data_IF_652728040830
#
_entry.id   IF_652728040830
#
_cell.length_a   1.000
_cell.length_b   1.000
_cell.length_c   1.000
_cell.angle_alpha   90.00
_cell.angle_beta   90.00
_cell.angle_gamma   90.00
#
_symmetry.space_group_name_H-M   'P 1'
#
loop_
_entity.id
_entity.type
_entity.pdbx_description
1 polymer ?
#
# COMPACT_ATOMS: atom_id res chain seq x y z
N UNK A 1 -69.31 -49.71 -29.03
CA UNK A 1 -68.27 -49.41 -27.56
C UNK A 1 -68.59 -48.33 -26.38
N UNK A 2 -69.07 -48.56 -25.66
CA UNK A 2 -68.58 -47.00 -24.79
C UNK A 2 -67.54 -47.46 -23.56
N UNK A 3 -66.95 -46.41 -23.75
CA UNK A 3 -66.21 -46.50 -21.83
C UNK A 3 -66.09 -44.82 -21.73
N UNK A 4 -67.42 -44.44 -20.35
CA UNK A 4 -67.49 -43.33 -19.86
C UNK A 4 -66.37 -42.05 -19.48
N UNK A 5 -66.20 -41.55 -18.94
CA UNK A 5 -65.94 -40.18 -17.66
C UNK A 5 -66.13 -40.64 -16.05
N UNK A 6 -65.40 -40.92 -15.29
CA UNK A 6 -65.27 -40.48 -13.66
C UNK A 6 -63.88 -39.98 -13.49
N UNK A 7 -64.14 -39.12 -12.28
CA UNK A 7 -62.94 -38.31 -11.52
C UNK A 7 -62.41 -38.60 -10.82
N UNK A 8 -60.80 -38.34 -10.39
CA UNK A 8 -60.63 -38.28 -9.13
C UNK A 8 -59.50 -36.83 -8.55
N UNK A 9 -60.13 -36.45 -7.72
CA UNK A 9 -59.47 -35.56 -7.05
C UNK A 9 -58.53 -35.99 -5.89
N UNK A 10 -57.49 -35.51 -6.26
CA UNK A 10 -56.58 -35.59 -4.63
C UNK A 10 -56.13 -34.77 -4.47
N UNK A 11 -55.83 -34.05 -2.65
CA UNK A 11 -55.99 -32.59 -2.39
C UNK A 11 -54.00 -32.73 -2.09
N UNK A 12 -53.84 -31.27 -2.03
CA UNK A 12 -52.65 -30.57 -1.36
C UNK A 12 -52.10 -31.58 -0.26
N UNK A 13 -50.44 -31.05 -0.64
CA UNK A 13 -49.78 -30.96 0.46
C UNK A 13 -48.19 -30.01 -0.39
N UNK A 14 -47.79 -28.70 0.43
CA UNK A 14 -47.04 -27.78 -0.23
C UNK A 14 -45.72 -28.78 0.83
N UNK A 15 -44.28 -28.80 0.22
CA UNK A 15 -43.59 -29.06 0.59
C UNK A 15 -43.06 -27.21 0.85
N UNK A 16 -42.93 -26.76 2.38
CA UNK A 16 -42.09 -25.66 2.97
C UNK A 16 -40.77 -25.93 2.87
N UNK A 17 -40.29 -25.32 1.47
CA UNK A 17 -38.85 -24.96 1.32
C UNK A 17 -38.19 -24.22 2.70
N UNK A 18 -37.94 -25.15 4.01
CA UNK A 18 -37.03 -24.67 4.63
C UNK A 18 -36.04 -24.02 4.48
N UNK A 19 -35.91 -22.51 4.21
CA UNK A 19 -35.34 -21.91 4.15
C UNK A 19 -33.47 -22.16 5.25
N UNK A 20 -32.77 -23.11 5.17
CA UNK A 20 -31.47 -23.12 5.65
C UNK A 20 -30.80 -21.82 5.99
N UNK A 21 -30.66 -21.27 7.17
CA UNK A 21 -29.84 -20.51 7.42
C UNK A 21 -28.79 -20.93 8.32
N UNK A 22 -28.55 -21.70 7.27
CA UNK A 22 -26.72 -21.48 7.15
C UNK A 22 -26.29 -20.55 7.05
N UNK A 23 -25.61 -20.00 8.18
CA UNK A 23 -24.30 -18.84 7.87
C UNK A 23 -23.61 -20.00 7.45
N UNK A 24 -23.10 -19.34 6.20
CA UNK A 24 -21.34 -19.76 5.69
C UNK A 24 -20.52 -19.90 6.58
N UNK A 25 -20.32 -20.72 7.58
CA UNK A 25 -19.51 -21.18 8.91
C UNK A 25 -18.28 -20.54 7.79
N UNK A 26 -17.46 -19.91 7.84
CA UNK A 26 -16.00 -19.25 7.75
C UNK A 26 -14.74 -20.81 7.78
N UNK A 27 -15.42 -21.44 7.01
CA UNK A 27 -14.37 -22.62 6.56
C UNK A 27 -13.12 -21.76 5.83
N UNK A 28 -12.23 -20.89 6.28
CA UNK A 28 -11.00 -20.27 5.48
C UNK A 28 -10.21 -21.15 5.00
N UNK A 29 -10.82 -21.11 3.69
CA UNK A 29 -9.66 -21.65 2.42
C UNK A 29 -8.39 -22.30 3.06
N UNK A 30 -8.29 -22.90 3.99
CA UNK A 30 -6.61 -23.87 3.94
C UNK A 30 -6.20 -23.83 2.70
N UNK A 31 -5.30 -23.18 2.35
CA UNK A 31 -4.53 -23.35 1.28
C UNK A 31 -3.75 -22.14 0.08
N UNK A 32 -4.26 -20.85 0.52
CA UNK A 32 -3.86 -19.71 -0.25
C UNK A 32 -2.94 -18.91 1.15
N UNK A 33 -1.31 -18.52 0.21
CA UNK A 33 -0.21 -18.24 1.18
C UNK A 33 -0.76 -16.80 1.76
N UNK A 34 -0.15 -16.30 2.43
CA UNK A 34 -0.30 -14.85 3.55
C UNK A 34 -0.05 -13.94 2.23
N UNK A 35 -1.00 -12.75 2.18
CA UNK A 35 -1.39 -12.02 1.43
C UNK A 35 -0.68 -11.95 0.04
N UNK A 36 -1.43 -13.37 -0.55
CA UNK A 36 -1.77 -14.19 -1.70
C UNK A 36 -0.22 -14.29 -2.28
N UNK A 37 0.86 -14.72 -1.29
CA UNK A 37 2.18 -15.03 -1.77
C UNK A 37 3.00 -14.18 -2.20
N UNK A 38 2.64 -12.63 -1.94
CA UNK A 38 3.48 -11.41 -1.74
C UNK A 38 4.76 -11.72 -0.90
N UNK A 39 5.99 -10.93 -1.19
CA UNK A 39 7.14 -11.26 -0.33
C UNK A 39 6.67 -10.11 1.09
N UNK A 40 7.50 -10.28 2.45
CA UNK A 40 7.32 -9.39 3.19
C UNK A 40 6.88 -10.48 4.51
N UNK A 41 6.68 -11.99 4.86
CA UNK A 41 6.39 -12.75 5.63
C UNK A 41 8.02 -13.13 6.25
N UNK A 42 8.55 -12.05 6.86
CA UNK A 42 9.96 -12.71 7.27
C UNK A 42 9.98 -12.92 8.74
N UNK A 43 10.97 -13.73 9.09
CA UNK A 43 11.02 -13.97 10.40
C UNK A 43 11.86 -12.49 11.02
N UNK A 44 11.72 -11.98 12.17
CA UNK A 44 10.91 -13.18 13.50
C UNK A 44 8.97 -12.84 13.59
N UNK A 45 9.01 -11.92 12.66
CA UNK A 45 7.25 -11.88 12.70
C UNK A 45 6.48 -12.46 12.27
N UNK A 46 6.64 -13.28 10.81
CA UNK A 46 6.30 -14.19 9.85
C UNK A 46 4.73 -13.10 9.70
N UNK A 47 3.94 -13.86 9.76
CA UNK A 47 2.52 -13.58 8.92
C UNK A 47 1.76 -12.60 10.17
N UNK A 48 2.56 -11.51 10.13
CA UNK A 48 2.14 -10.21 10.60
C UNK A 48 1.01 -9.16 10.57
N UNK A 49 -0.50 -9.82 10.71
CA UNK A 49 -1.51 -9.02 10.43
C UNK A 49 -3.09 -9.16 11.53
N UNK A 50 -2.35 -8.79 12.53
CA UNK A 50 -3.39 -8.75 14.14
C UNK A 50 -4.86 -7.67 13.50
N UNK A 51 -4.84 -7.15 12.72
CA UNK A 51 -6.23 -6.32 12.70
C UNK A 51 -6.79 -7.42 11.87
N UNK A 52 -6.41 -8.34 11.04
CA UNK A 52 -7.36 -9.12 9.85
C UNK A 52 -7.64 -8.46 8.45
N UNK A 53 -6.79 -7.35 8.13
CA UNK A 53 -6.57 -6.31 7.23
C UNK A 53 -6.92 -7.03 5.49
N UNK A 54 -5.75 -8.00 5.57
CA UNK A 54 -5.55 -9.13 4.55
C UNK A 54 -6.63 -10.04 4.64
N UNK A 55 -7.09 -10.66 5.80
CA UNK A 55 -8.32 -11.53 5.35
C UNK A 55 -9.37 -11.08 4.72
N UNK A 56 -9.63 -12.32 3.58
CA UNK A 56 -10.73 -12.30 2.83
C UNK A 56 -10.97 -11.12 1.69
N UNK A 57 -9.76 -10.32 1.40
CA UNK A 57 -9.93 -8.91 0.86
C UNK A 57 -9.55 -9.49 -0.35
N UNK A 58 -9.69 -8.64 -1.95
CA UNK A 58 -9.60 -9.21 -3.08
C UNK A 58 -8.20 -8.98 -3.50
N UNK A 59 -7.53 -9.53 -4.32
CA UNK A 59 -6.02 -9.95 -5.05
C UNK A 59 -5.51 -8.13 -5.29
N UNK A 60 -6.71 -7.52 -5.87
CA UNK A 60 -6.50 -6.23 -6.38
C UNK A 60 -6.06 -5.07 -5.03
N UNK A 61 -6.77 -5.09 -4.09
CA UNK A 61 -6.74 -4.73 -3.08
C UNK A 61 -5.54 -4.67 -2.11
N UNK A 62 -5.19 -6.17 -2.23
CA UNK A 62 -4.22 -6.53 -1.64
C UNK A 62 -2.97 -5.91 -2.09
N UNK A 63 -2.66 -5.84 -3.31
CA UNK A 63 -1.48 -5.68 -4.42
C UNK A 63 -1.44 -4.21 -3.78
N UNK A 64 -3.02 -3.00 -3.55
CA UNK A 64 -3.12 -2.19 -3.19
C UNK A 64 -2.66 -2.01 -2.25
N UNK A 65 -2.86 -2.60 -1.34
CA UNK A 65 -2.37 -2.35 0.13
C UNK A 65 -0.52 -2.17 0.23
N UNK A 66 0.03 -3.42 -0.57
CA UNK A 66 1.39 -3.64 -0.75
C UNK A 66 2.05 -2.41 -1.53
N UNK A 67 1.39 -1.90 -2.86
CA UNK A 67 1.94 -0.83 -3.35
C UNK A 67 1.94 0.44 -2.06
N UNK A 68 1.06 0.60 -1.30
CA UNK A 68 1.23 1.56 -0.46
C UNK A 68 1.83 1.56 0.74
N UNK A 69 2.55 0.18 1.15
CA UNK A 69 3.61 -0.08 1.90
C UNK A 69 4.60 0.44 1.67
N UNK A 70 5.59 -0.16 -0.11
CA UNK A 70 6.41 0.42 -0.67
C UNK A 70 6.77 1.67 -0.93
N UNK A 71 5.70 2.02 -1.32
CA UNK A 71 5.31 3.73 -1.97
C UNK A 71 6.06 4.80 -0.13
N UNK A 72 5.40 4.16 1.11
CA UNK A 72 5.82 4.45 2.46
C UNK A 72 7.08 4.40 2.76
N UNK A 73 7.05 3.18 2.31
CA UNK A 73 8.84 2.64 2.77
C UNK A 73 9.84 3.53 1.94
N UNK A 74 9.99 3.51 0.82
CA UNK A 74 10.54 4.18 0.11
C UNK A 74 10.70 5.79 0.88
N UNK A 75 9.95 6.28 0.51
CA UNK A 75 9.45 7.66 1.64
C UNK A 75 10.45 7.45 2.66
N UNK A 76 10.15 6.47 3.41
CA UNK A 76 10.89 6.57 4.97
C UNK A 76 12.06 6.27 4.65
N UNK A 77 12.74 5.34 4.10
CA UNK A 77 14.09 5.25 3.71
C UNK A 77 14.94 6.80 2.99
N UNK A 78 14.19 7.61 2.27
CA UNK A 78 14.71 8.61 1.74
C UNK A 78 14.95 9.58 2.78
N UNK A 79 13.93 9.92 3.59
CA UNK A 79 13.51 10.62 4.51
C UNK A 79 14.63 10.25 6.14
N UNK A 80 14.89 9.48 6.48
CA UNK A 80 15.49 8.95 7.34
C UNK A 80 17.09 9.00 7.21
N UNK A 81 17.35 8.60 5.97
CA UNK A 81 18.90 9.22 5.25
C UNK A 81 19.11 10.71 5.65
N UNK A 82 17.97 11.55 5.22
CA UNK A 82 18.05 12.81 4.66
C UNK A 82 18.08 13.25 6.18
N UNK A 83 17.68 12.93 7.14
CA UNK A 83 18.06 13.21 8.31
C UNK A 83 19.35 13.49 9.02
N UNK A 84 19.42 12.46 8.45
CA UNK A 84 21.06 11.88 9.30
C UNK A 84 22.20 12.84 8.25
N UNK A 85 21.50 12.94 7.46
CA UNK A 85 22.53 13.90 6.00
C UNK A 85 22.71 15.02 6.46
N UNK A 86 21.11 15.43 6.62
CA UNK A 86 21.14 17.30 6.53
C UNK A 86 22.01 17.93 8.11
N UNK A 87 21.89 17.12 9.28
CA UNK A 87 22.15 17.70 9.96
C UNK A 87 23.45 17.59 10.39
N UNK A 88 24.14 16.84 9.87
CA UNK A 88 25.80 16.73 9.81
C UNK A 88 26.77 17.41 7.97
N UNK A 89 26.23 17.33 6.97
CA UNK A 89 26.38 18.43 6.07
C UNK A 89 25.22 18.72 4.81
N UNK A 90 25.53 20.21 5.07
CA UNK A 90 24.78 21.18 4.34
C UNK A 90 25.68 22.19 3.59
N UNK A 91 25.64 21.53 2.04
CA UNK A 91 26.29 21.69 1.28
C UNK A 91 25.74 23.31 0.23
N UNK A 92 24.29 23.19 0.27
CA UNK A 92 23.28 23.68 -0.43
C UNK A 92 22.67 24.48 0.63
N UNK A 93 22.36 26.15 0.35
CA UNK A 93 21.08 27.00 0.94
C UNK A 93 21.98 27.51 2.61
N UNK A 94 23.00 27.34 2.74
CA UNK A 94 23.22 28.31 3.97
C UNK A 94 22.86 27.63 4.97
N UNK A 95 23.02 26.68 5.72
CA UNK A 95 22.24 25.93 6.65
C UNK A 95 22.58 26.83 7.90
N UNK A 96 21.52 27.36 8.27
CA UNK A 96 21.44 27.90 10.35
C UNK A 96 21.05 26.26 10.87
N UNK A 97 22.31 25.94 11.54
CA UNK A 97 22.38 24.92 12.02
C UNK A 97 21.28 24.81 13.34
N UNK A 98 20.74 23.66 13.37
CA UNK A 98 19.60 23.29 14.10
C UNK A 98 18.53 22.17 13.52
N UNK A 99 17.42 22.40 14.59
CA UNK A 99 16.96 20.99 13.78
C UNK A 99 15.84 21.11 12.66
N UNK A 100 15.52 20.35 11.52
CA UNK A 100 15.47 20.20 10.55
C UNK A 100 14.27 20.43 10.19
N UNK A 101 12.96 20.20 11.22
CA UNK A 101 11.99 20.75 11.35
C UNK A 101 11.67 22.44 10.93
N UNK A 102 12.66 23.25 11.31
CA UNK A 102 12.98 24.86 11.25
C UNK A 102 14.01 25.30 10.20
N UNK A 103 14.68 24.44 9.75
CA UNK A 103 14.99 24.60 8.24
C UNK A 103 14.27 24.33 7.18
N UNK A 104 12.89 23.80 6.98
CA UNK A 104 12.04 23.57 6.30
C UNK A 104 11.32 24.39 5.63
N UNK A 105 10.76 25.39 6.47
CA UNK A 105 10.01 26.87 6.27
C UNK A 105 10.68 27.71 5.86
N UNK A 106 12.38 27.69 6.00
CA UNK A 106 12.90 28.34 5.51
C UNK A 106 13.94 28.90 4.19
N UNK A 107 13.09 27.09 3.75
CA UNK A 107 13.79 27.12 1.85
C UNK A 107 13.12 28.52 1.30
N UNK A 108 13.66 29.11 0.01
CA UNK A 108 12.79 29.80 -0.60
C UNK A 108 11.87 29.02 -1.59
N UNK A 109 10.68 29.64 -1.29
CA UNK A 109 9.25 29.44 -2.40
C UNK A 109 9.72 28.77 -3.34
N UNK A 110 10.76 29.40 -4.43
CA UNK A 110 10.86 28.88 -6.03
C UNK A 110 11.29 27.37 -5.53
N UNK A 111 12.04 27.05 -4.35
CA UNK A 111 12.21 25.80 -4.60
C UNK A 111 10.96 24.53 -4.09
N UNK A 112 10.46 25.59 -3.63
CA UNK A 112 8.50 24.82 -2.97
C UNK A 112 8.10 24.26 -4.38
N UNK A 113 7.58 24.98 -5.50
CA UNK A 113 7.09 24.67 -6.88
C UNK A 113 7.87 24.01 -7.25
N UNK A 114 9.18 24.07 -7.64
CA UNK A 114 10.06 22.99 -8.29
C UNK A 114 10.19 21.61 -7.85
N UNK A 115 10.02 21.59 -6.75
CA UNK A 115 9.82 19.91 -5.22
C UNK A 115 8.22 19.46 -5.75
N UNK A 116 7.43 20.57 -5.87
CA UNK A 116 6.33 19.86 -6.03
C UNK A 116 5.55 19.69 -7.28
N UNK A 117 5.93 20.34 -8.16
CA UNK A 117 6.31 20.00 -9.83
C UNK A 117 7.07 18.86 -10.28
N UNK A 118 8.20 18.66 -9.61
CA UNK A 118 9.13 17.25 -9.75
C UNK A 118 7.90 16.45 -8.88
N UNK A 119 7.49 16.18 -7.66
CA UNK A 119 7.10 15.21 -6.80
C UNK A 119 5.58 14.89 -8.07
N UNK A 120 5.18 15.82 -8.69
CA UNK A 120 3.76 15.66 -9.16
C UNK A 120 4.30 15.09 -10.90
N UNK A 121 5.23 15.65 -11.20
CA UNK A 121 5.95 14.64 -12.45
C UNK A 121 6.03 13.20 -11.91
N UNK A 122 6.79 12.98 -11.22
CA UNK A 122 7.23 11.50 -10.92
C UNK A 122 6.17 10.98 -10.49
N UNK A 123 4.94 11.14 -9.75
CA UNK A 123 3.52 10.29 -9.16
C UNK A 123 2.57 10.67 -10.78
N UNK A 124 2.65 11.59 -11.74
CA UNK A 124 1.86 11.12 -12.93
C UNK A 124 2.49 9.77 -13.52
N UNK A 125 3.92 9.45 -13.89
CA UNK A 125 4.18 8.60 -14.29
C UNK A 125 3.93 7.35 -13.72
N UNK A 126 3.96 7.17 -12.36
CA UNK A 126 3.39 6.16 -11.57
C UNK A 126 2.08 5.94 -11.51
N UNK A 127 1.08 7.06 -12.01
CA UNK A 127 -0.26 6.41 -12.26
C UNK A 127 -0.32 5.98 -13.32
N UNK A 128 0.08 6.62 -14.23
CA UNK A 128 -0.26 5.96 -15.75
C UNK A 128 0.41 4.91 -16.41
N UNK A 129 1.55 4.21 -15.23
CA UNK A 129 1.50 2.81 -15.21
C UNK A 129 0.83 2.22 -14.88
N UNK A 130 0.66 2.39 -13.33
CA UNK A 130 0.12 1.11 -12.29
C UNK A 130 -1.32 1.35 -12.15
N UNK A 131 -2.07 2.58 -12.32
CA UNK A 131 -3.54 2.58 -11.83
C UNK A 131 -4.25 2.76 -12.98
N UNK A 132 -5.58 2.02 -12.44
CA UNK A 132 -6.49 2.37 -13.80
C UNK A 132 -7.51 3.26 -13.57
N UNK A 133 -8.13 3.65 -15.21
CA UNK A 133 -8.43 4.75 -15.15
C UNK A 133 -10.22 4.66 -14.44
N UNK A 134 -10.29 5.30 -13.56
CA UNK A 134 -11.82 5.38 -12.86
C UNK A 134 -12.96 5.51 -13.68
N UNK A 135 -12.67 6.01 -15.20
CA UNK A 135 -13.64 6.44 -16.17
C UNK A 135 -13.79 5.25 -17.15
N UNK A 136 -13.13 4.00 -16.99
CA UNK A 136 -13.31 3.16 -17.97
C UNK A 136 -14.31 2.23 -17.75
N UNK A 137 -15.38 2.64 -16.72
CA UNK A 137 -16.41 1.54 -16.21
C UNK A 137 -17.77 1.96 -16.72
N UNK A 138 -18.47 1.00 -16.99
CA UNK A 138 -19.80 1.15 -17.45
C UNK A 138 -20.34 2.20 -17.14
N UNK A 139 -21.92 2.88 -18.09
CA UNK A 139 -21.92 3.96 -18.08
C UNK A 139 -22.82 4.56 -16.27
N UNK A 140 -23.28 3.43 -16.11
CA UNK A 140 -23.63 3.38 -14.69
C UNK A 140 -23.06 3.59 -13.25
N UNK A 141 -21.70 4.00 -13.89
CA UNK A 141 -20.83 3.80 -12.64
C UNK A 141 -20.26 5.46 -12.31
N UNK A 142 -20.49 6.12 -13.47
CA UNK A 142 -20.11 7.84 -13.99
C UNK A 142 -20.86 8.65 -13.12
N UNK A 143 -22.04 8.45 -12.52
CA UNK A 143 -23.02 9.36 -11.73
C UNK A 143 -22.84 9.07 -10.19
N UNK A 144 -22.64 7.89 -9.52
CA UNK A 144 -22.40 7.27 -8.09
C UNK A 144 -21.22 7.65 -7.20
N UNK A 145 -21.44 9.03 -6.85
CA UNK A 145 -19.99 9.42 -6.34
C UNK A 145 -19.87 9.21 -4.51
N UNK A 146 -20.36 7.52 -4.70
CA UNK A 146 -20.18 6.54 -3.48
C UNK A 146 -19.27 5.32 -4.32
N UNK A 147 -18.74 4.60 -3.52
CA UNK A 147 -17.72 4.15 -3.89
C UNK A 147 -18.33 2.28 -4.09
N UNK A 148 -18.94 2.03 -5.37
CA UNK A 148 -19.45 1.19 -5.90
C UNK A 148 -18.82 -0.26 -6.47
N UNK A 149 -18.93 -1.55 -6.16
CA UNK A 149 -18.14 -2.92 -6.07
C UNK A 149 -18.00 -2.72 -7.55
N UNK A 150 -18.22 -1.96 -8.62
CA UNK A 150 -18.10 -2.01 -9.91
C UNK A 150 -17.19 -0.74 -10.16
N UNK A 151 -16.58 -0.27 -9.40
CA UNK A 151 -16.20 1.03 -9.94
C UNK A 151 -14.25 0.98 -9.81
N UNK A 152 -13.93 1.07 -10.97
CA UNK A 152 -12.38 1.50 -10.52
C UNK A 152 -11.25 2.47 -9.84
N UNK A 153 -12.15 2.93 -8.94
CA UNK A 153 -12.14 4.08 -7.67
C UNK A 153 -10.61 3.47 -7.14
N UNK A 154 -9.59 3.93 -7.54
CA UNK A 154 -8.28 3.56 -6.57
C UNK A 154 -7.95 2.36 -6.79
N UNK A 155 -8.17 1.69 -7.54
CA UNK A 155 -7.88 0.18 -8.19
C UNK A 155 -6.50 -0.01 -8.81
N UNK A 156 -6.00 -0.56 -8.40
CA UNK A 156 -4.45 -1.06 -9.45
C UNK A 156 -5.20 -1.75 -10.75
N UNK A 157 -4.22 -1.06 -12.44
CA UNK A 157 -4.37 -2.36 -13.16
C UNK A 157 -4.21 -3.99 -12.62
N UNK A 158 -4.68 -4.77 -13.14
CA UNK A 158 -4.72 -6.26 -13.08
C UNK A 158 -3.36 -7.05 -13.25
N UNK A 159 -2.59 -6.33 -14.26
CA UNK A 159 -1.44 -7.02 -14.89
C UNK A 159 -0.23 -6.09 -14.28
N UNK A 160 -0.51 -5.01 -13.29
CA UNK A 160 0.77 -4.53 -12.61
C UNK A 160 0.92 -4.91 -11.02
N UNK A 161 2.78 -5.33 -11.33
CA UNK A 161 3.60 -5.71 -10.16
C UNK A 161 4.20 -4.86 -9.11
N UNK A 162 3.14 -4.84 -7.98
CA UNK A 162 3.38 -3.99 -6.95
C UNK A 162 5.00 -3.40 -6.82
N UNK A 163 5.48 -2.28 -6.81
CA UNK A 163 6.44 -1.89 -6.86
C UNK A 163 7.53 -1.64 -8.13
N UNK A 164 6.88 -2.28 -9.19
CA UNK A 164 7.47 -1.95 -10.59
C UNK A 164 7.14 -0.59 -11.18
N UNK A 165 7.98 0.17 -10.88
CA UNK A 165 8.49 1.74 -11.61
C UNK A 165 8.37 1.58 -13.20
N UNK A 166 9.45 0.66 -13.61
CA UNK A 166 10.15 0.42 -14.29
C UNK A 166 11.56 0.85 -14.73
N UNK A 167 12.22 1.37 -13.35
CA UNK A 167 13.00 2.11 -13.06
C UNK A 167 14.58 1.49 -12.37
N UNK A 168 14.71 0.48 -13.51
CA UNK A 168 16.09 -0.06 -13.10
C UNK A 168 17.30 0.46 -14.59
N UNK A 169 17.69 1.92 -14.03
CA UNK A 169 19.29 2.35 -15.28
C UNK A 169 19.74 1.36 -15.38
N UNK A 170 20.24 0.40 -14.12
CA UNK A 170 21.58 -0.30 -13.58
C UNK A 170 21.95 -1.40 -14.06
N UNK A 171 20.54 -1.84 -14.16
CA UNK A 171 20.18 -3.15 -14.17
C UNK A 171 19.94 -4.03 -13.45
N UNK A 172 20.37 -4.27 -11.87
CA UNK A 172 20.83 -4.69 -10.87
C UNK A 172 19.67 -5.66 -10.52
N UNK A 173 18.96 -5.64 -11.24
CA UNK A 173 17.71 -6.73 -10.55
C UNK A 173 18.01 -8.04 -11.79
N UNK A 174 18.57 -9.34 -10.32
CA UNK A 174 18.78 -10.78 -10.89
C UNK A 174 17.65 -10.84 -11.58
N UNK A 175 18.04 -11.58 -12.75
CA UNK A 175 17.02 -12.43 -13.57
C UNK A 175 16.95 -13.60 -13.00
N UNK A 176 17.06 -14.21 -11.60
CA UNK A 176 16.45 -15.55 -10.65
C UNK A 176 14.98 -15.13 -10.28
N UNK A 177 14.01 -15.55 -10.33
CA UNK A 177 12.90 -15.37 -9.44
C UNK A 177 13.07 -14.91 -7.79
N UNK A 178 13.88 -16.36 -7.30
CA UNK A 178 14.20 -16.44 -5.79
C UNK A 178 15.39 -15.33 -5.56
N UNK A 179 15.90 -15.17 -5.86
CA UNK A 179 17.34 -13.91 -5.85
C UNK A 179 16.28 -12.25 -5.79
N UNK A 180 15.63 -12.30 -6.83
CA UNK A 180 14.70 -10.79 -6.59
C UNK A 180 13.33 -10.96 -5.69
N UNK A 181 12.85 -12.22 -5.54
CA UNK A 181 12.51 -12.16 -4.17
C UNK A 181 13.00 -11.75 -2.66
N UNK A 182 13.65 -12.66 -2.90
CA UNK A 182 15.11 -11.53 -1.09
C UNK A 182 15.58 -10.75 -1.16
N UNK A 183 15.54 -9.75 -2.46
CA UNK A 183 15.99 -8.43 -2.71
C UNK A 183 14.47 -7.37 -2.33
N UNK A 184 13.27 -7.88 -2.39
CA UNK A 184 12.23 -7.02 -1.77
C UNK A 184 11.75 -7.44 -0.88
N UNK A 185 12.30 -8.71 -0.22
CA UNK A 185 12.10 -9.08 1.44
C UNK A 185 13.01 -7.87 2.02
N UNK A 186 14.30 -7.75 1.16
CA UNK A 186 14.98 -6.70 1.80
C UNK A 186 14.97 -4.83 1.96
N UNK A 187 14.25 -4.78 0.80
CA UNK A 187 13.87 -3.73 1.03
C UNK A 187 12.73 -3.32 1.77
N UNK A 188 11.68 -4.31 1.37
CA UNK A 188 10.59 -4.06 2.10
C UNK A 188 10.91 -3.83 4.19
N UNK A 189 12.13 -4.31 4.52
CA UNK A 189 12.41 -4.46 5.79
C UNK A 189 13.26 -3.39 6.06
N UNK A 190 14.15 -3.10 5.05
CA UNK A 190 14.57 -1.33 5.62
C UNK A 190 13.97 -0.10 5.24
N UNK A 191 12.83 -0.55 4.62
CA UNK A 191 11.47 0.18 4.34
C UNK A 191 10.65 0.51 5.48
N UNK A 192 10.34 -0.83 6.24
CA UNK A 192 9.74 -0.56 7.58
C UNK A 192 10.32 -0.18 8.64
N UNK A 193 11.59 -0.05 9.01
CA UNK A 193 12.78 0.10 9.81
C UNK A 193 12.63 1.90 9.70
N UNK A 194 12.79 2.01 8.51
CA UNK A 194 13.04 3.93 7.63
C UNK A 194 11.89 4.27 7.92
N UNK A 195 10.46 3.87 8.12
CA UNK A 195 9.14 4.92 8.73
C UNK A 195 8.88 5.03 9.71
N UNK A 196 9.66 3.80 10.51
CA UNK A 196 9.75 4.14 12.07
C UNK A 196 10.53 5.07 12.47
N UNK A 197 11.99 4.70 12.32
CA UNK A 197 12.71 5.73 12.23
C UNK A 197 12.68 7.30 11.59
N UNK A 198 12.29 7.73 10.49
CA UNK A 198 11.48 9.01 10.12
C UNK A 198 11.23 9.18 11.01
N UNK A 199 9.80 8.82 11.82
CA UNK A 199 8.90 8.86 12.56
C UNK A 199 9.11 9.24 14.11
N UNK A 200 10.16 8.37 14.17
CA UNK A 200 11.19 8.77 15.67
C UNK A 200 12.02 10.12 15.78
N UNK A 201 12.91 10.13 14.09
CA UNK A 201 13.26 11.56 14.26
C UNK A 201 12.16 13.20 14.36
N UNK A 202 11.39 13.05 13.65
CA UNK A 202 10.58 13.60 13.93
C UNK A 202 9.45 13.88 14.74
N UNK A 203 9.40 12.80 15.57
CA UNK A 203 8.89 12.95 17.11
C UNK A 203 10.04 13.65 18.26
N UNK A 204 11.25 13.12 17.95
CA UNK A 204 12.22 13.92 19.01
C UNK A 204 12.73 14.80 18.89
N UNK A 205 12.90 15.61 17.51
CA UNK A 205 12.83 17.34 16.69
C UNK A 205 11.95 17.73 17.51
N UNK A 206 10.67 17.52 17.47
CA UNK A 206 9.68 18.10 17.38
C UNK A 206 9.27 18.31 19.33
N UNK A 207 9.85 17.28 19.60
CA UNK A 207 9.50 17.79 21.85
C UNK A 207 11.06 18.29 22.40
N UNK A 208 12.36 17.65 21.87
CA UNK A 208 13.33 18.20 22.12
C UNK A 208 14.26 19.32 21.73
N UNK A 209 13.41 20.09 20.68
CA UNK A 209 13.78 21.28 19.26
C UNK A 209 15.50 21.04 19.38
N UNK A 210 16.17 19.86 19.53
CA UNK A 210 17.26 19.64 19.35
C UNK A 210 17.71 18.54 18.13
N UNK A 211 18.84 18.42 17.44
CA UNK A 211 18.86 17.75 16.38
C UNK A 211 19.23 16.35 17.15
N UNK A 212 18.82 15.19 16.20
CA UNK A 212 19.49 13.83 16.85
C UNK A 212 20.51 13.68 17.32
N UNK A 213 21.62 14.12 16.99
CA UNK A 213 22.76 14.01 16.73
C UNK A 213 23.02 14.99 18.50
N UNK A 214 22.46 16.08 18.50
CA UNK A 214 23.31 17.00 19.57
C UNK A 214 22.23 16.11 20.62
N UNK A 215 20.88 15.45 20.69
CA UNK A 215 20.53 14.81 22.29
C UNK A 215 21.40 14.21 22.29
N UNK A 216 21.89 12.87 21.73
CA UNK A 216 22.78 11.94 22.43
C UNK A 216 24.41 12.21 22.46
N UNK A 217 24.56 13.36 22.33
CA UNK A 217 25.90 14.30 22.99
C UNK A 217 26.74 14.09 21.66
N UNK A 218 26.20 13.68 20.73
CA UNK A 218 27.40 14.04 19.33
C UNK A 218 27.11 15.64 19.21
N UNK A 219 28.67 15.95 18.83
CA UNK A 219 28.57 17.13 18.40
C UNK A 219 28.42 17.57 16.80
N UNK A 220 27.69 18.38 17.06
CA UNK A 220 27.21 19.56 15.97
C UNK A 220 28.56 20.15 15.29
N UNK A 221 28.76 20.12 13.91
CA UNK A 221 29.97 20.92 13.28
C UNK A 221 29.76 22.23 13.13
#
# INVERSE_FOLDING_TARGET
MALSLLPSALSFTAPATAFRSGSPSMSVLKGQPFCKGLPGAISPLGEFDPLGFSNDVDVLEVNRLREAELAHGRVGMLAAAGFLVQEKFHPLFGADGGPAINQIPALPPVLWFGLTAAIAAAETLRIQKGWANPYDTEPTARFTNFPSEDSNFQQLKPDYVPGDLGFDPLGLAPDDADDFRAMQEKELSNGRLGMIAAAGFLAQEAVTGSTWGTYWGLPDF
#
